data_IF_541610709469
#
_entry.id   IF_541610709469
#
_cell.length_a   1.000
_cell.length_b   1.000
_cell.length_c   1.000
_cell.angle_alpha   90.00
_cell.angle_beta   90.00
_cell.angle_gamma   90.00
#
_symmetry.space_group_name_H-M   'P 1'
#
loop_
_entity.id
_entity.type
_entity.pdbx_description
1 polymer ?
#
# COMPACT_ATOMS: atom_id res chain seq x y z
N UNK A 1 8.88 -16.26 -3.52
CA UNK A 1 10.26 -16.56 -3.58
C UNK A 1 10.97 -15.62 -3.49
N UNK A 2 11.99 -16.14 -3.21
CA UNK A 2 13.03 -14.22 -2.24
C UNK A 2 14.33 -14.08 -3.36
N UNK A 3 14.88 -13.00 -3.86
CA UNK A 3 15.84 -12.85 -4.96
C UNK A 3 16.96 -12.14 -3.45
N UNK A 4 18.29 -12.86 -3.65
CA UNK A 4 19.12 -12.22 -3.18
C UNK A 4 19.80 -11.07 -4.08
N UNK A 5 19.69 -9.93 -3.15
CA UNK A 5 20.48 -8.72 -4.53
C UNK A 5 22.36 -9.17 -4.10
N UNK A 6 22.82 -9.93 -3.37
CA UNK A 6 23.85 -9.89 -3.21
C UNK A 6 24.50 -11.70 -2.89
N UNK A 7 25.27 -12.50 -2.97
CA UNK A 7 25.59 -13.81 -2.65
C UNK A 7 27.22 -13.40 -1.81
N UNK A 8 27.49 -13.79 -0.62
CA UNK A 8 28.51 -13.71 -0.26
C UNK A 8 28.94 -15.51 0.10
N UNK A 9 29.97 -15.63 -0.45
CA UNK A 9 30.64 -16.97 -0.59
C UNK A 9 32.23 -17.15 0.03
N UNK A 10 32.38 -17.87 0.94
CA UNK A 10 33.30 -18.05 1.82
C UNK A 10 33.87 -19.59 1.87
N UNK A 11 35.36 -19.78 1.76
CA UNK A 11 35.77 -20.91 1.98
C UNK A 11 35.67 -21.07 3.41
N UNK A 12 35.39 -22.48 3.46
CA UNK A 12 35.72 -22.89 4.70
C UNK A 12 36.69 -24.32 4.38
N UNK A 13 37.55 -23.93 5.16
CA UNK A 13 38.69 -25.28 5.02
C UNK A 13 37.74 -26.12 6.31
N UNK A 14 38.14 -27.50 5.48
CA UNK A 14 37.83 -28.97 6.24
C UNK A 14 39.19 -29.32 7.23
N UNK A 15 39.30 -29.16 8.41
CA UNK A 15 40.59 -29.73 9.40
C UNK A 15 41.07 -31.14 8.82
N UNK A 16 41.77 -31.15 8.50
CA UNK A 16 42.81 -32.42 7.85
C UNK A 16 42.81 -33.59 8.53
N UNK A 17 41.46 -34.06 8.19
CA UNK A 17 41.52 -35.49 8.92
C UNK A 17 41.56 -36.58 7.78
N UNK A 18 42.50 -36.86 7.14
CA UNK A 18 42.68 -38.22 6.48
C UNK A 18 41.94 -38.62 5.45
N UNK A 19 41.68 -37.57 3.90
CA UNK A 19 41.59 -38.28 2.64
C UNK A 19 41.50 -37.15 1.82
N UNK A 20 40.76 -36.00 2.19
CA UNK A 20 40.41 -34.91 0.43
C UNK A 20 41.01 -33.89 1.21
N UNK A 21 41.77 -32.95 0.49
CA UNK A 21 42.14 -31.67 0.80
C UNK A 21 40.89 -30.70 0.16
N UNK A 22 39.55 -30.90 0.59
CA UNK A 22 38.55 -29.97 0.42
C UNK A 22 38.42 -28.43 1.19
N UNK A 23 37.37 -28.10 0.00
CA UNK A 23 36.94 -26.70 1.05
C UNK A 23 35.69 -26.95 0.62
N UNK A 24 34.56 -26.18 2.04
CA UNK A 24 33.01 -26.25 1.35
C UNK A 24 33.07 -24.59 1.25
N UNK A 25 32.36 -24.05 0.24
CA UNK A 25 31.87 -23.13 -0.03
C UNK A 25 30.33 -22.83 0.67
N UNK A 26 30.39 -22.07 1.92
CA UNK A 26 29.33 -21.25 2.84
C UNK A 26 28.92 -20.25 1.51
N UNK A 27 27.41 -20.16 1.13
CA UNK A 27 26.58 -19.26 0.90
C UNK A 27 25.95 -18.68 2.11
N UNK A 28 26.24 -17.39 1.98
CA UNK A 28 25.11 -16.27 2.65
C UNK A 28 24.21 -15.66 1.60
N UNK A 29 22.76 -15.93 2.05
CA UNK A 29 22.01 -14.56 0.58
C UNK A 29 22.25 -13.50 1.68
N UNK A 30 22.90 -12.48 1.30
CA UNK A 30 22.60 -10.86 1.32
C UNK A 30 21.56 -10.05 0.61
N UNK A 31 20.40 -9.23 1.61
CA UNK A 31 19.63 -8.50 0.64
C UNK A 31 18.45 -9.15 0.37
N UNK A 32 17.76 -9.99 1.38
CA UNK A 32 16.46 -10.98 0.48
C UNK A 32 15.27 -10.20 1.08
N UNK A 33 14.83 -9.39 -0.03
CA UNK A 33 13.57 -8.29 -0.67
C UNK A 33 12.72 -9.36 -1.08
N UNK A 34 11.09 -9.48 -0.05
CA UNK A 34 10.50 -9.88 -0.66
C UNK A 34 9.98 -9.75 -2.18
N UNK A 35 9.84 -10.66 -3.00
CA UNK A 35 9.75 -10.88 -4.45
C UNK A 35 8.24 -10.86 -4.50
N UNK A 36 7.80 -9.35 -4.57
CA UNK A 36 6.28 -9.28 -4.66
C UNK A 36 5.87 -9.94 -5.92
N UNK A 37 4.85 -10.87 -6.43
CA UNK A 37 4.29 -11.05 -7.58
C UNK A 37 4.08 -9.64 -8.50
N UNK A 38 4.26 -9.98 -9.90
CA UNK A 38 3.72 -8.54 -10.49
C UNK A 38 2.55 -8.63 -10.55
N UNK A 39 1.93 -7.35 -9.81
CA UNK A 39 0.83 -7.09 -9.38
C UNK A 39 0.46 -6.68 -11.11
N UNK A 40 -1.17 -7.10 -11.31
CA UNK A 40 -1.72 -6.49 -12.50
C UNK A 40 -1.83 -5.79 -12.57
N UNK A 41 -1.83 -4.76 -13.82
CA UNK A 41 -2.33 -2.98 -13.70
C UNK A 41 -3.91 -3.28 -13.84
N UNK A 42 -4.10 -2.02 -13.11
CA UNK A 42 -5.81 -1.77 -13.39
C UNK A 42 -6.10 -1.79 -15.00
N UNK A 43 -7.22 -1.96 -15.72
CA UNK A 43 -8.30 -1.91 -16.64
C UNK A 43 -7.44 -0.35 -16.75
N UNK A 44 -7.82 0.06 -17.77
CA UNK A 44 -8.37 1.88 -18.39
C UNK A 44 -7.63 2.62 -17.90
N UNK A 45 -6.41 1.99 -17.52
CA UNK A 45 -5.54 3.48 -16.93
C UNK A 45 -5.80 3.82 -15.59
N UNK A 46 -6.56 3.07 -15.12
CA UNK A 46 -7.17 3.27 -13.58
C UNK A 46 -6.11 3.13 -12.24
N UNK A 47 -6.10 3.68 -11.35
CA UNK A 47 -5.33 3.90 -10.30
C UNK A 47 -5.29 2.60 -9.44
N UNK A 48 -4.05 1.90 -8.37
CA UNK A 48 -3.93 0.91 -7.85
C UNK A 48 -4.30 1.32 -6.28
N UNK A 49 -5.17 1.07 -5.54
CA UNK A 49 -5.21 1.82 -4.53
C UNK A 49 -4.44 0.82 -3.33
N UNK A 50 -3.71 1.59 -2.39
CA UNK A 50 -3.08 0.15 -1.28
C UNK A 50 -3.84 -0.54 -0.88
N UNK A 51 -4.96 -0.62 -0.83
CA UNK A 51 -5.64 -1.77 -0.24
C UNK A 51 -5.53 -3.16 -1.51
N UNK A 52 -5.41 -2.89 -3.12
CA UNK A 52 -5.03 -3.30 -3.65
C UNK A 52 -6.61 -3.51 -4.68
N UNK A 53 -7.20 -2.67 -4.44
CA UNK A 53 -8.64 -2.35 -5.17
C UNK A 53 -8.08 -1.00 -6.51
N UNK A 54 -8.60 -1.40 -7.54
CA UNK A 54 -8.67 -0.24 -8.86
C UNK A 54 -9.69 0.81 -8.77
N UNK A 55 -9.36 1.95 -8.57
CA UNK A 55 -10.23 2.78 -8.76
C UNK A 55 -9.76 3.86 -10.31
N UNK A 56 -10.88 5.00 -10.59
CA UNK A 56 -11.03 5.02 -11.95
C UNK A 56 -9.64 6.27 -12.49
N UNK A 57 -9.37 6.03 -13.52
CA UNK A 57 -8.63 7.35 -13.86
C UNK A 57 -9.11 8.41 -13.55
N UNK A 58 -7.93 9.18 -13.11
CA UNK A 58 -7.88 10.63 -12.51
C UNK A 58 -8.43 11.29 -11.77
N UNK A 59 -8.75 9.98 -10.20
CA UNK A 59 -9.06 10.38 -9.27
C UNK A 59 -7.77 10.71 -8.38
N UNK A 60 -6.78 10.25 -8.19
CA UNK A 60 -5.70 10.24 -7.18
C UNK A 60 -5.54 11.72 -6.81
N UNK A 61 -5.33 12.20 -6.12
CA UNK A 61 -5.29 13.46 -5.94
C UNK A 61 -6.37 14.52 -5.97
N UNK A 62 -7.81 14.27 -6.26
CA UNK A 62 -8.63 15.03 -6.37
C UNK A 62 -9.69 15.67 -5.34
N UNK A 63 -9.39 15.20 -4.18
CA UNK A 63 -9.80 15.79 -3.23
C UNK A 63 -10.77 15.24 -2.59
N UNK A 64 -11.15 13.69 -3.13
CA UNK A 64 -12.33 12.80 -2.75
C UNK A 64 -11.64 11.82 -2.64
N UNK A 65 -12.30 10.77 -1.41
CA UNK A 65 -12.09 9.39 -1.40
C UNK A 65 -12.37 8.73 -2.11
N UNK A 66 -11.95 8.05 -3.48
CA UNK A 66 -12.06 6.67 -4.37
C UNK A 66 -12.22 5.52 -3.93
N UNK A 67 -10.74 6.12 -3.20
CA UNK A 67 -10.67 4.37 -2.77
C UNK A 67 -11.21 4.00 -1.20
N UNK A 68 -11.67 2.71 -1.06
CA UNK A 68 -12.18 2.30 0.02
C UNK A 68 -10.99 2.59 1.43
N UNK A 69 -9.97 2.77 1.80
CA UNK A 69 -9.03 2.88 2.09
C UNK A 69 -8.68 4.58 2.45
N UNK A 70 -9.06 5.36 1.12
CA UNK A 70 -8.75 6.57 0.59
C UNK A 70 -7.44 6.95 0.17
N UNK A 71 -6.01 5.98 0.23
CA UNK A 71 -5.28 6.04 -0.60
C UNK A 71 -4.80 6.70 -1.75
N UNK A 72 -5.88 6.98 -2.66
CA UNK A 72 -5.47 7.90 -3.49
C UNK A 72 -5.56 9.48 -3.23
N UNK A 73 -5.47 9.33 -1.95
CA UNK A 73 -5.34 10.91 -1.38
C UNK A 73 -4.58 10.56 -0.57
N UNK A 74 -3.54 10.18 -0.51
CA UNK A 74 -2.19 9.95 0.60
C UNK A 74 -1.15 10.44 -0.23
N UNK A 75 -0.30 11.41 0.32
CA UNK A 75 0.72 11.57 -0.21
C UNK A 75 0.95 12.30 -0.94
N UNK A 76 -0.19 13.19 -1.45
CA UNK A 76 -0.25 14.49 -2.08
C UNK A 76 0.58 15.55 -2.13
N UNK A 77 1.36 16.16 -2.87
CA UNK A 77 2.20 16.93 -2.76
C UNK A 77 1.66 18.54 -2.39
N UNK A 78 1.99 19.48 -1.51
CA UNK A 78 1.19 20.87 -1.93
C UNK A 78 0.35 21.09 -2.71
N UNK A 79 -1.07 20.77 -2.97
CA UNK A 79 -1.55 21.51 -3.95
C UNK A 79 -1.51 22.59 -4.64
N UNK A 80 -0.93 23.00 -5.96
CA UNK A 80 -1.20 24.49 -6.26
C UNK A 80 -2.24 24.93 -5.90
N UNK A 81 -2.72 25.51 -5.32
CA UNK A 81 -4.36 26.21 -5.15
C UNK A 81 -4.52 26.87 -6.41
N UNK A 82 -5.43 26.61 -7.32
CA UNK A 82 -5.76 27.25 -8.42
C UNK A 82 -5.47 26.23 -9.47
N UNK A 83 -5.98 25.59 -9.93
CA UNK A 83 -6.67 25.02 -11.28
C UNK A 83 -7.96 24.22 -10.74
N UNK A 84 -8.86 24.87 -10.78
CA UNK A 84 -10.06 24.12 -11.89
C UNK A 84 -11.00 22.85 -11.77
N UNK A 85 -10.92 22.48 -10.43
CA UNK A 85 -12.26 21.91 -9.92
C UNK A 85 -12.50 22.43 -8.73
N UNK A 86 -13.54 23.38 -8.08
CA UNK A 86 -13.93 23.68 -7.19
C UNK A 86 -14.43 22.67 -5.89
N UNK A 87 -14.93 22.85 -4.83
CA UNK A 87 -15.43 21.96 -3.74
C UNK A 87 -16.83 22.16 -4.25
N UNK A 88 -16.96 20.90 -4.17
CA UNK A 88 -18.69 20.31 -4.35
C UNK A 88 -19.11 20.12 -3.23
N UNK A 89 -19.48 21.28 -2.54
CA UNK A 89 -20.02 21.75 -1.52
C UNK A 89 -21.77 21.53 -1.98
N UNK A 90 -22.08 20.55 -1.80
CA UNK A 90 -23.60 20.39 -1.70
C UNK A 90 -23.79 18.75 -2.50
N UNK A 91 -23.97 17.64 -1.76
CA UNK A 91 -24.99 17.74 -0.69
C UNK A 91 -24.08 16.83 0.83
N UNK A 92 -24.90 17.27 1.78
CA UNK A 92 -25.52 16.06 3.30
C UNK A 92 -25.91 15.01 2.51
N UNK A 93 -25.80 14.06 2.30
CA UNK A 93 -26.78 12.96 2.50
C UNK A 93 -26.67 11.65 2.26
N UNK A 94 -25.85 11.08 3.30
CA UNK A 94 -25.90 9.85 3.46
C UNK A 94 -24.68 9.64 4.75
N UNK A 95 -25.31 10.05 5.45
CA UNK A 95 -24.64 9.26 6.94
C UNK A 95 -25.51 9.06 7.36
N UNK A 96 -25.65 7.50 7.12
CA UNK A 96 -26.35 6.54 8.02
C UNK A 96 -26.01 6.10 9.26
N UNK A 97 -25.99 7.09 9.74
CA UNK A 97 -25.64 7.20 11.16
C UNK A 97 -26.99 6.33 11.97
N UNK A 98 -26.15 5.87 12.99
CA UNK A 98 -26.90 5.08 14.38
C UNK A 98 -28.37 5.72 14.41
N UNK A 99 -29.54 5.24 15.11
CA UNK A 99 -30.56 5.74 15.31
C UNK A 99 -30.68 6.34 16.61
N UNK A 100 -30.29 7.57 16.72
CA UNK A 100 -29.67 8.82 18.39
C UNK A 100 -31.83 9.00 18.34
N UNK A 101 -32.40 8.12 19.34
CA UNK A 101 -33.14 9.24 20.59
C UNK A 101 -33.91 9.71 19.85
N UNK A 102 -35.01 10.28 20.01
CA UNK A 102 -36.13 10.96 19.60
C UNK A 102 -35.77 12.17 20.92
N UNK A 103 -36.09 13.47 20.29
CA UNK A 103 -35.89 14.56 20.91
C UNK A 103 -37.04 15.06 21.96
N UNK A 104 -36.52 16.07 23.03
CA UNK A 104 -36.47 16.62 23.71
C UNK A 104 -37.82 17.74 24.46
N UNK A 105 -39.03 17.03 24.03
CA UNK A 105 -40.36 17.72 23.85
C UNK A 105 -41.24 17.49 24.57
N UNK A 106 -41.00 16.67 26.51
CA UNK A 106 -42.06 15.91 27.10
C UNK A 106 -41.81 16.95 28.56
N UNK A 107 -41.90 18.20 28.82
CA UNK A 107 -42.32 18.80 30.39
C UNK A 107 -43.31 19.26 30.11
N UNK A 108 -44.26 19.49 30.63
CA UNK A 108 -45.76 19.92 31.03
C UNK A 108 -46.49 19.18 32.56
N UNK A 109 -46.24 19.93 33.20
CA UNK A 109 -47.10 19.40 34.51
C UNK A 109 -46.97 18.49 34.92
#
# INVERSE_FOLDING_TARGET
MVQARYIRVWPHSVPHSDRQPGFFLWVELLGCEPVSPPVPPCPGAGHRCANGECALPGVPCDGAADCEDGSDEEGCGPLPVDTGRGPQTLMPGAASGHPEALSPWSLRF
#
